data_IF_985036617589
#
_entry.id   IF_985036617589
#
_cell.length_a   1.000
_cell.length_b   1.000
_cell.length_c   1.000
_cell.angle_alpha   90.00
_cell.angle_beta   90.00
_cell.angle_gamma   90.00
#
_symmetry.space_group_name_H-M   'P 1'
#
loop_
_entity.id
_entity.type
_entity.pdbx_description
1 polymer ?
#
# COMPACT_ATOMS: atom_id res chain seq x y z
N UNK A 1 -33.85 46.71 -22.56
CA UNK A 1 -32.87 45.97 -22.11
C UNK A 1 -33.79 45.23 -20.69
N UNK A 2 -35.18 44.81 -21.15
CA UNK A 2 -36.08 43.97 -19.94
C UNK A 2 -35.16 43.08 -19.03
N UNK A 3 -34.39 43.46 -18.07
CA UNK A 3 -33.95 42.56 -17.00
C UNK A 3 -35.22 41.87 -16.29
N UNK A 4 -35.61 40.56 -16.69
CA UNK A 4 -36.34 39.82 -16.04
C UNK A 4 -35.52 38.59 -15.03
N UNK A 5 -35.68 38.98 -13.60
CA UNK A 5 -35.28 38.42 -12.42
C UNK A 5 -35.74 36.37 -12.83
N UNK A 6 -34.41 35.71 -12.72
CA UNK A 6 -34.39 34.72 -12.89
C UNK A 6 -34.61 33.83 -11.71
N UNK A 7 -36.10 34.18 -10.88
CA UNK A 7 -36.40 33.48 -9.54
C UNK A 7 -36.30 31.97 -10.00
N UNK A 8 -36.20 31.34 -10.34
CA UNK A 8 -36.07 30.10 -10.44
C UNK A 8 -34.44 29.56 -9.94
N UNK A 9 -33.47 30.18 -10.63
CA UNK A 9 -32.28 30.39 -9.86
C UNK A 9 -31.93 30.38 -8.77
N UNK A 10 -32.64 31.55 -8.20
CA UNK A 10 -32.87 32.09 -7.18
C UNK A 10 -33.11 31.03 -5.82
N UNK A 11 -34.25 30.81 -6.22
CA UNK A 11 -34.64 29.73 -5.59
C UNK A 11 -34.21 28.44 -5.28
N UNK A 12 -33.50 27.41 -6.69
CA UNK A 12 -32.78 26.53 -6.64
C UNK A 12 -31.85 25.90 -5.38
N UNK A 13 -30.62 26.95 -5.20
CA UNK A 13 -30.46 26.99 -4.08
C UNK A 13 -30.92 26.44 -2.50
N UNK A 14 -31.85 26.76 -2.05
CA UNK A 14 -32.77 25.97 -0.82
C UNK A 14 -33.40 24.71 -0.64
N UNK A 15 -32.89 24.08 -2.93
CA UNK A 15 -33.06 22.13 -2.45
C UNK A 15 -31.82 22.47 -1.69
N UNK A 16 -30.94 22.57 -1.50
CA UNK A 16 -29.53 22.09 -0.76
C UNK A 16 -30.22 22.15 0.22
N UNK A 17 -30.70 22.88 1.09
CA UNK A 17 -31.52 22.31 2.71
C UNK A 17 -31.65 21.05 2.93
N UNK A 18 -32.41 19.97 1.78
CA UNK A 18 -33.01 18.81 2.06
C UNK A 18 -32.00 17.77 2.23
N UNK A 19 -30.69 18.50 1.55
CA UNK A 19 -29.40 17.27 2.34
C UNK A 19 -29.35 17.07 3.51
N UNK A 20 -29.23 18.33 4.39
CA UNK A 20 -29.22 18.10 5.75
C UNK A 20 -30.07 17.14 6.19
N UNK A 21 -31.18 16.48 6.12
CA UNK A 21 -31.93 15.70 6.55
C UNK A 21 -31.17 14.05 6.10
N UNK A 22 -30.53 13.81 5.12
CA UNK A 22 -29.75 12.56 4.33
C UNK A 22 -28.56 12.33 5.69
N UNK A 23 -28.17 10.75 5.60
CA UNK A 23 -27.17 10.06 6.24
C UNK A 23 -25.80 10.43 5.86
N UNK A 24 -24.88 11.61 6.73
CA UNK A 24 -23.54 11.60 5.91
C UNK A 24 -23.14 10.30 5.57
N UNK A 25 -22.17 10.50 4.44
CA UNK A 25 -21.97 9.59 3.47
C UNK A 25 -19.94 10.03 4.22
N UNK A 26 -20.14 10.22 5.32
CA UNK A 26 -18.07 10.20 6.03
C UNK A 26 -18.04 8.90 6.68
N UNK A 27 -17.14 8.10 6.85
CA UNK A 27 -16.43 7.32 7.77
C UNK A 27 -16.41 8.09 8.94
N UNK A 28 -16.04 7.26 9.98
CA UNK A 28 -15.53 7.72 11.40
C UNK A 28 -13.94 7.53 11.54
N UNK A 29 -13.23 7.64 10.67
CA UNK A 29 -12.01 7.48 10.95
C UNK A 29 -11.36 7.91 12.25
N UNK A 30 -10.58 6.75 12.96
CA UNK A 30 -9.76 5.64 12.88
C UNK A 30 -11.54 4.39 13.25
N UNK A 31 -12.08 4.71 13.83
CA UNK A 31 -13.20 4.29 14.54
C UNK A 31 -13.79 3.46 13.80
N UNK A 32 -13.80 3.89 12.43
CA UNK A 32 -14.82 2.92 11.54
C UNK A 32 -13.82 2.92 10.24
N UNK A 33 -13.38 1.86 9.99
CA UNK A 33 -12.64 1.91 8.72
C UNK A 33 -13.46 1.00 7.64
N UNK A 34 -12.83 1.20 6.56
CA UNK A 34 -13.66 0.78 4.99
C UNK A 34 -12.40 -0.78 5.09
N UNK A 35 -13.70 -1.85 4.01
CA UNK A 35 -13.21 -3.32 4.64
C UNK A 35 -12.42 -3.07 3.57
N UNK A 36 -11.21 -3.96 3.92
CA UNK A 36 -10.01 -4.27 2.85
C UNK A 36 -10.50 -4.74 1.70
N UNK A 37 -9.80 -4.67 0.62
CA UNK A 37 -10.55 -4.84 -0.39
C UNK A 37 -9.46 -6.59 -0.85
N UNK A 38 -9.46 -7.35 -1.71
CA UNK A 38 -8.88 -8.18 -2.18
C UNK A 38 -7.88 -7.69 -3.01
N UNK A 39 -6.71 -8.06 -3.05
CA UNK A 39 -5.56 -7.39 -4.23
C UNK A 39 -4.82 -5.88 -3.83
N UNK A 40 -5.40 -5.34 -2.88
CA UNK A 40 -5.06 -4.00 -1.99
C UNK A 40 -3.22 -4.44 -2.14
N UNK A 41 -2.82 -3.16 -2.32
CA UNK A 41 -1.48 -3.20 -2.41
C UNK A 41 -0.91 -2.16 -1.23
N UNK A 42 -0.60 -2.60 -0.14
CA UNK A 42 -0.26 -2.03 0.93
C UNK A 42 1.00 -2.46 1.14
N UNK A 43 1.58 -2.90 2.47
CA UNK A 43 2.93 -3.45 2.67
C UNK A 43 3.30 -4.36 2.11
N UNK A 44 4.32 -4.73 1.62
CA UNK A 44 5.19 -6.02 1.58
C UNK A 44 5.55 -7.19 2.80
N UNK A 45 5.26 -8.13 2.43
CA UNK A 45 5.37 -9.28 3.23
C UNK A 45 5.82 -10.59 2.05
N UNK A 46 7.30 -11.28 3.35
CA UNK A 46 7.92 -12.03 2.53
C UNK A 46 8.23 -13.65 3.33
N UNK A 47 7.65 -14.59 2.68
CA UNK A 47 7.55 -15.66 3.34
C UNK A 47 8.97 -16.30 3.04
N UNK A 48 9.94 -16.21 4.04
CA UNK A 48 11.54 -16.70 3.94
C UNK A 48 11.31 -17.79 3.71
N UNK A 49 10.76 -18.93 4.36
CA UNK A 49 10.93 -20.55 4.31
C UNK A 49 10.46 -20.63 2.45
N UNK A 50 10.06 -19.96 1.63
CA UNK A 50 9.92 -20.04 0.49
C UNK A 50 10.80 -19.05 -0.53
N UNK A 51 11.11 -17.94 0.12
CA UNK A 51 11.88 -16.99 -0.53
C UNK A 51 13.19 -17.64 -0.97
N UNK A 52 13.70 -17.95 -2.31
CA UNK A 52 14.93 -18.25 -2.81
C UNK A 52 16.23 -17.61 -2.97
N UNK A 53 16.06 -16.33 -2.56
CA UNK A 53 16.89 -14.88 -2.63
C UNK A 53 17.34 -14.71 -4.26
N UNK A 54 16.58 -14.80 -5.22
CA UNK A 54 16.85 -14.65 -6.48
C UNK A 54 17.27 -13.51 -7.03
N UNK A 55 16.58 -12.51 -6.27
CA UNK A 55 17.00 -10.99 -6.79
C UNK A 55 15.84 -10.33 -7.57
N UNK A 56 15.38 -11.33 -8.64
CA UNK A 56 14.48 -10.49 -9.46
C UNK A 56 13.48 -9.59 -9.28
N UNK A 57 12.89 -9.50 -8.07
CA UNK A 57 12.11 -8.39 -7.40
C UNK A 57 13.09 -6.74 -6.97
N UNK A 58 14.39 -6.99 -7.10
CA UNK A 58 15.05 -5.73 -6.79
C UNK A 58 15.16 -5.55 -8.41
N UNK A 59 15.97 -6.37 -9.43
CA UNK A 59 15.95 -6.08 -10.82
C UNK A 59 14.86 -5.59 -11.59
N UNK A 60 13.34 -6.04 -11.40
CA UNK A 60 11.93 -5.21 -11.78
C UNK A 60 12.19 -4.27 -11.27
N UNK A 61 12.45 -3.82 -10.14
CA UNK A 61 12.31 -2.63 -9.68
C UNK A 61 12.54 -1.17 -10.07
N UNK A 62 11.45 -0.81 -11.19
CA UNK A 62 11.95 0.59 -11.91
C UNK A 62 12.28 1.64 -11.12
N UNK A 63 12.28 1.74 -9.58
CA UNK A 63 12.74 2.85 -8.71
C UNK A 63 13.85 2.69 -7.92
N UNK A 64 14.36 1.82 -8.24
CA UNK A 64 15.26 1.06 -7.53
C UNK A 64 14.96 1.01 -5.93
N UNK A 65 13.63 0.45 -5.19
CA UNK A 65 13.52 0.60 -4.16
C UNK A 65 13.81 -0.72 -3.34
N UNK A 66 14.48 -1.62 -4.09
CA UNK A 66 14.56 -2.94 -3.37
C UNK A 66 15.98 -3.11 -2.92
N UNK A 67 16.62 -3.68 -2.16
CA UNK A 67 17.80 -3.68 -2.04
C UNK A 67 17.72 -5.43 -1.72
N UNK A 68 18.42 -6.25 -1.92
CA UNK A 68 19.09 -7.35 -1.53
C UNK A 68 19.84 -7.71 -0.51
N UNK A 69 19.34 -8.13 1.37
CA UNK A 69 20.38 -7.71 2.50
C UNK A 69 20.26 -9.01 3.23
N UNK A 70 21.31 -8.96 4.02
CA UNK A 70 21.18 -9.95 4.91
C UNK A 70 19.74 -10.13 6.05
N UNK A 71 19.01 -11.40 6.60
CA UNK A 71 18.00 -11.40 6.94
C UNK A 71 18.41 -11.14 8.36
N UNK A 72 17.34 -10.86 8.96
CA UNK A 72 17.21 -10.51 10.84
C UNK A 72 17.99 -11.56 10.92
N UNK A 73 18.86 -11.62 12.77
CA UNK A 73 19.15 -12.68 13.17
C UNK A 73 18.32 -13.70 13.77
N UNK A 74 18.42 -14.77 13.31
CA UNK A 74 17.22 -16.07 13.85
C UNK A 74 16.31 -16.27 12.71
N UNK A 75 16.12 -15.52 11.72
CA UNK A 75 15.86 -15.91 10.72
C UNK A 75 15.15 -17.15 9.79
N UNK A 76 14.05 -18.22 9.94
CA UNK A 76 14.49 -19.56 9.04
C UNK A 76 14.07 -18.84 7.63
N UNK A 77 15.42 -19.29 7.10
CA UNK A 77 15.57 -19.38 5.75
C UNK A 77 15.37 -19.82 5.39
N UNK A 78 14.50 -20.29 3.69
CA UNK A 78 14.81 -21.64 2.81
C UNK A 78 16.33 -22.17 2.73
N UNK A 79 15.83 -23.41 2.44
CA UNK A 79 17.27 -24.22 2.35
C UNK A 79 18.05 -24.05 0.94
N UNK A 80 17.28 -23.72 0.07
CA UNK A 80 17.36 -23.45 -1.06
C UNK A 80 17.66 -22.06 -1.80
N UNK A 81 17.92 -20.91 -0.88
CA UNK A 81 18.36 -19.73 -0.70
C UNK A 81 19.28 -19.93 -1.04
N UNK A 82 20.14 -19.96 -1.90
CA UNK A 82 21.60 -19.67 -2.21
C UNK A 82 22.51 -18.36 -1.90
N UNK A 83 21.71 -17.47 -1.93
CA UNK A 83 22.57 -15.90 -1.91
C UNK A 83 22.82 -15.61 -0.52
N UNK A 84 21.72 -16.32 0.14
CA UNK A 84 21.34 -15.68 1.64
C UNK A 84 20.71 -14.97 2.21
N UNK A 85 20.56 -13.43 0.91
CA UNK A 85 19.71 -12.23 0.70
C UNK A 85 18.38 -12.49 0.47
N UNK A 86 17.81 -11.65 1.31
CA UNK A 86 16.05 -11.26 1.09
C UNK A 86 16.00 -10.04 1.02
N UNK A 87 14.98 -9.27 0.34
CA UNK A 87 14.30 -8.28 -0.31
C UNK A 87 14.09 -7.19 1.13
N UNK A 88 14.95 -5.57 0.80
CA UNK A 88 14.41 -4.64 2.30
C UNK A 88 14.08 -3.54 1.10
N UNK A 89 12.81 -2.97 1.65
CA UNK A 89 12.11 -2.07 0.18
C UNK A 89 11.93 -0.75 1.36
N UNK A 90 12.34 0.29 0.17
CA UNK A 90 12.27 1.57 0.46
C UNK A 90 10.76 2.42 0.27
N UNK A 91 10.20 2.13 1.56
CA UNK A 91 8.96 3.03 1.04
C UNK A 91 8.88 4.70 0.59
N UNK A 92 10.15 5.25 1.05
CA UNK A 92 10.41 6.40 0.67
C UNK A 92 10.75 6.74 -1.27
N UNK A 93 10.76 5.27 -1.81
CA UNK A 93 10.80 5.57 -3.26
C UNK A 93 10.06 4.56 -3.89
N UNK A 94 9.38 3.87 -3.58
CA UNK A 94 8.53 2.35 -3.52
C UNK A 94 7.35 3.28 -4.40
N UNK A 95 6.87 3.06 -5.68
CA UNK A 95 5.47 3.41 -5.99
C UNK A 95 4.49 2.47 -6.12
N UNK A 96 4.60 1.24 -5.27
CA UNK A 96 3.41 0.41 -4.98
C UNK A 96 2.88 -0.13 -6.09
N UNK A 97 3.26 -0.19 -7.51
CA UNK A 97 3.30 -0.79 -8.56
C UNK A 97 2.85 -2.34 -8.73
N UNK A 98 3.67 -3.17 -7.76
CA UNK A 98 3.41 -4.54 -7.50
C UNK A 98 4.03 -5.51 -8.66
N UNK A 99 4.93 -5.12 -9.63
CA UNK A 99 5.57 -5.96 -10.57
C UNK A 99 6.75 -6.90 -9.59
N UNK A 100 7.15 -6.39 -8.35
CA UNK A 100 8.35 -7.23 -7.70
C UNK A 100 7.35 -8.42 -7.08
N UNK A 101 5.81 -8.45 -7.06
CA UNK A 101 4.98 -9.64 -6.62
C UNK A 101 5.20 -10.58 -8.22
N UNK A 102 4.41 -9.72 -9.12
CA UNK A 102 4.33 -10.50 -9.85
C UNK A 102 5.32 -11.23 -11.05
N UNK A 103 6.53 -10.89 -10.51
CA UNK A 103 7.71 -11.41 -11.01
C UNK A 103 8.49 -12.73 -10.34
N UNK A 104 8.05 -12.88 -8.66
CA UNK A 104 8.13 -13.63 -8.00
C UNK A 104 7.55 -14.80 -7.95
N UNK A 105 9.01 -15.66 -8.60
CA UNK A 105 8.45 -17.35 -9.08
C UNK A 105 7.95 -18.46 -7.57
N UNK A 106 8.50 -18.26 -6.55
CA UNK A 106 8.19 -19.19 -5.29
C UNK A 106 7.04 -18.11 -4.63
N UNK A 107 6.15 -17.50 -5.05
CA UNK A 107 5.19 -16.54 -4.56
C UNK A 107 5.48 -15.90 -3.10
N UNK A 108 6.77 -16.04 -3.13
CA UNK A 108 7.60 -15.33 -1.62
C UNK A 108 7.01 -14.14 -0.95
N UNK A 109 7.10 -13.22 -1.95
CA UNK A 109 6.72 -11.98 -1.45
C UNK A 109 5.39 -11.30 -2.07
N UNK A 110 4.43 -10.41 -1.06
CA UNK A 110 3.45 -10.40 -1.78
C UNK A 110 2.52 -9.09 -0.79
N UNK A 111 1.87 -8.14 -1.33
CA UNK A 111 1.53 -6.99 -0.67
C UNK A 111 -0.04 -7.48 -0.02
N UNK A 112 0.07 -7.26 0.99
CA UNK A 112 -1.28 -6.80 2.18
C UNK A 112 -2.16 -5.51 2.05
N UNK A 113 -3.30 -6.08 2.96
CA UNK A 113 -3.93 -4.63 2.55
C UNK A 113 -3.59 -3.54 3.80
N UNK A 114 -2.71 -3.93 4.83
CA UNK A 114 -2.54 -3.31 5.79
C UNK A 114 -1.61 -1.90 5.28
N UNK A 115 -1.81 -0.78 5.25
CA UNK A 115 -1.33 0.57 4.53
C UNK A 115 -0.76 1.92 5.33
N UNK A 116 -1.53 1.54 6.80
CA UNK A 116 -1.04 2.35 7.80
C UNK A 116 0.12 2.08 8.47
N UNK A 117 1.22 3.59 7.87
CA UNK A 117 2.46 3.37 8.69
C UNK A 117 2.75 5.01 9.36
N UNK A 118 3.38 4.99 10.23
CA UNK A 118 3.08 6.27 10.63
C UNK A 118 4.29 6.54 11.26
N UNK A 119 5.54 7.11 10.85
CA UNK A 119 6.79 7.73 11.93
C UNK A 119 7.10 8.70 11.46
N UNK A 120 7.98 9.42 12.73
CA UNK A 120 8.74 10.74 12.46
C UNK A 120 9.82 10.57 11.54
N UNK A 121 10.90 8.98 11.78
CA UNK A 121 11.74 9.08 11.46
C UNK A 121 11.53 8.44 9.51
N UNK A 122 12.60 9.39 9.16
CA UNK A 122 12.82 8.61 7.81
C UNK A 122 13.46 7.54 7.61
N UNK A 123 14.15 7.26 8.26
CA UNK A 123 14.81 5.49 7.93
C UNK A 123 13.73 4.68 8.83
N UNK A 124 12.94 5.00 9.00
CA UNK A 124 12.14 3.95 9.56
C UNK A 124 10.92 3.52 8.58
N UNK A 125 11.10 3.97 7.19
CA UNK A 125 10.67 3.89 5.93
C UNK A 125 11.38 2.68 5.48
N UNK A 126 12.51 2.16 5.63
CA UNK A 126 13.28 1.06 5.42
C UNK A 126 13.36 -0.05 5.89
N UNK A 127 12.09 -0.49 5.02
CA UNK A 127 11.12 -1.80 5.55
C UNK A 127 11.68 -3.00 5.22
N UNK A 128 12.26 -3.52 6.45
CA UNK A 128 12.62 -5.30 6.51
C UNK A 128 10.67 -5.83 6.16
N UNK A 129 10.62 -6.59 5.17
CA UNK A 129 9.37 -7.47 5.14
C UNK A 129 9.09 -8.43 6.09
N UNK A 130 7.86 -8.59 6.68
CA UNK A 130 7.92 -9.43 7.52
C UNK A 130 7.71 -10.88 7.51
N UNK A 131 7.81 -11.55 7.81
CA UNK A 131 7.31 -13.33 7.63
C UNK A 131 6.24 -13.65 7.75
N UNK A 132 5.18 -13.79 6.96
CA UNK A 132 4.26 -14.18 7.07
C UNK A 132 4.11 -15.47 5.70
#
# INVERSE_FOLDING_TARGET
>A
MTWNPDIKGIVHPFSALGQGFKRPHTLNYPVERRPDVTGYRGFHVNTLSTCVGCGNCQDICMNEAIDMVEPLPGAVMNPKNASGLVPRIDYGRCCWCGLCVDVCGPDSLRLEAECVYVSADGDSFLYMPKDK
#
